data_IF_558721235749
#
_entry.id   IF_558721235749
#
_cell.length_a   1.000
_cell.length_b   1.000
_cell.length_c   1.000
_cell.angle_alpha   90.00
_cell.angle_beta   90.00
_cell.angle_gamma   90.00
#
_symmetry.space_group_name_H-M   'P 1'
#
loop_
_entity.id
_entity.type
_entity.pdbx_description
1 polymer ?
#
# COMPACT_ATOMS: atom_id res chain seq x y z
N UNK A 1 -3.30 -1.01 -11.10
CA UNK A 1 -1.80 -1.43 -11.72
C UNK A 1 -1.85 -2.52 -10.44
N UNK A 2 -0.83 -3.53 -10.90
CA UNK A 2 -0.39 -4.12 -9.89
C UNK A 2 1.08 -4.58 -10.31
N UNK A 3 1.74 -4.28 -9.04
CA UNK A 3 3.43 -3.64 -9.27
C UNK A 3 3.49 -2.95 -10.44
N UNK A 4 3.75 -2.11 -10.39
CA UNK A 4 3.88 -0.95 -11.70
C UNK A 4 5.20 -0.30 -11.46
N UNK A 5 6.18 -0.78 -10.26
CA UNK A 5 7.46 -0.26 -9.98
C UNK A 5 8.35 -1.65 -10.57
N UNK A 6 8.13 -2.52 -10.90
CA UNK A 6 9.12 -3.87 -10.95
C UNK A 6 9.29 -3.76 -12.58
N UNK A 7 10.86 -3.27 -12.23
CA UNK A 7 11.70 -2.88 -13.57
C UNK A 7 11.64 -0.95 -14.05
N UNK A 8 10.81 -0.41 -13.14
CA UNK A 8 11.33 0.90 -13.20
C UNK A 8 12.73 1.45 -12.50
N UNK A 9 13.37 2.31 -13.64
CA UNK A 9 14.43 3.12 -12.92
C UNK A 9 13.62 4.29 -11.62
N UNK A 10 14.79 5.14 -11.04
CA UNK A 10 13.83 6.49 -10.49
C UNK A 10 13.27 7.17 -11.86
N UNK A 11 14.04 7.82 -12.23
CA UNK A 11 13.20 8.83 -13.21
C UNK A 11 11.61 8.05 -13.95
N UNK A 12 12.09 6.97 -13.77
CA UNK A 12 10.43 6.41 -14.58
C UNK A 12 9.52 6.39 -14.08
N UNK A 13 9.81 6.50 -12.39
CA UNK A 13 8.76 6.35 -10.87
C UNK A 13 8.35 7.41 -10.82
N UNK A 14 9.06 9.00 -11.24
CA UNK A 14 8.80 10.43 -11.11
C UNK A 14 7.47 10.62 -12.15
N UNK A 15 8.30 9.94 -13.27
CA UNK A 15 7.00 10.72 -15.03
C UNK A 15 5.72 9.79 -14.39
N UNK A 16 5.73 8.44 -13.84
CA UNK A 16 4.66 7.25 -14.05
C UNK A 16 4.04 8.49 -12.58
N UNK A 17 4.27 9.01 -11.70
CA UNK A 17 3.50 9.72 -10.72
C UNK A 17 3.21 11.00 -11.02
N UNK A 18 3.81 11.68 -11.46
CA UNK A 18 3.44 13.04 -12.52
C UNK A 18 2.57 12.45 -13.08
N UNK A 19 2.55 11.62 -14.43
CA UNK A 19 1.06 11.01 -15.26
C UNK A 19 0.02 10.90 -14.56
N UNK A 20 0.15 10.48 -13.24
CA UNK A 20 -1.03 9.76 -12.05
C UNK A 20 -1.85 11.16 -11.90
N UNK A 21 -1.05 12.02 -11.38
CA UNK A 21 -1.50 13.22 -10.83
C UNK A 21 -2.14 14.02 -11.78
N UNK A 22 -2.03 13.65 -12.94
CA UNK A 22 -2.39 14.84 -14.10
C UNK A 22 -3.19 13.47 -14.87
N UNK A 23 -3.88 13.06 -14.69
CA UNK A 23 -4.82 12.06 -15.07
C UNK A 23 -6.57 11.94 -14.41
N UNK A 24 -7.26 12.66 -15.09
CA UNK A 24 -8.59 13.13 -14.38
C UNK A 24 -9.59 12.07 -14.49
N UNK A 25 -9.07 10.53 -14.60
CA UNK A 25 -9.98 8.97 -14.14
C UNK A 25 -9.69 9.22 -12.72
N UNK A 26 -10.01 7.60 -12.77
CA UNK A 26 -10.05 7.34 -11.54
C UNK A 26 -9.28 5.72 -11.54
N UNK A 27 -7.82 5.79 -10.87
CA UNK A 27 -7.05 4.74 -11.14
C UNK A 27 -6.83 4.14 -9.07
N UNK A 28 -6.79 2.75 -9.58
CA UNK A 28 -6.88 1.62 -8.33
C UNK A 28 -5.40 1.28 -8.67
N UNK A 29 -4.31 1.39 -7.80
CA UNK A 29 -2.84 1.19 -7.73
C UNK A 29 -3.11 0.38 -6.75
N UNK A 30 -1.99 -0.60 -6.97
CA UNK A 30 -1.25 -1.62 -5.84
C UNK A 30 -0.24 -1.98 -5.67
N UNK A 31 0.60 -1.58 -4.88
CA UNK A 31 2.34 -1.39 -5.00
C UNK A 31 2.30 -1.40 -3.52
N UNK A 32 4.00 -1.96 -3.59
CA UNK A 32 4.74 -2.26 -2.32
C UNK A 32 5.41 -1.13 -1.99
N UNK A 33 5.63 0.34 -3.26
CA UNK A 33 6.30 1.49 -3.09
C UNK A 33 5.52 2.80 -2.00
N UNK A 34 5.98 2.30 -0.98
CA UNK A 34 5.44 3.44 -0.29
C UNK A 34 5.59 4.73 -0.42
N UNK A 35 6.65 5.00 -1.22
CA UNK A 35 6.70 6.80 -1.83
C UNK A 35 6.08 7.13 -3.00
N UNK A 36 5.55 6.03 -3.75
CA UNK A 36 4.60 6.08 -4.83
C UNK A 36 3.17 6.29 -4.59
N UNK A 37 2.65 5.59 -3.40
CA UNK A 37 1.51 5.55 -2.80
C UNK A 37 1.06 6.80 -2.34
N UNK A 38 2.27 7.09 -1.31
CA UNK A 38 1.78 8.63 -0.97
C UNK A 38 1.63 9.83 -1.57
N UNK A 39 2.42 9.84 -2.67
CA UNK A 39 2.39 10.63 -3.43
C UNK A 39 1.50 11.19 -4.91
N UNK A 40 0.85 9.88 -5.00
CA UNK A 40 -0.39 9.35 -5.72
C UNK A 40 -1.65 9.38 -5.78
N UNK A 41 -2.16 8.20 -4.35
CA UNK A 41 -3.32 8.15 -4.13
C UNK A 41 -4.13 8.79 -2.76
N UNK A 42 -4.93 9.07 -3.32
CA UNK A 42 -6.22 10.32 -2.26
C UNK A 42 -6.59 9.40 -1.16
N UNK A 43 -6.88 8.29 -1.47
CA UNK A 43 -7.76 7.11 -0.77
C UNK A 43 -6.89 5.73 -0.36
N UNK A 44 -6.75 5.11 0.32
CA UNK A 44 -6.54 3.72 1.12
C UNK A 44 -7.53 2.99 1.39
N UNK A 45 -7.63 1.91 1.03
CA UNK A 45 -7.95 1.04 1.45
C UNK A 45 -7.51 -0.58 2.18
N UNK A 46 -8.08 -1.22 3.25
CA UNK A 46 -7.50 -2.05 3.87
C UNK A 46 -8.47 -3.07 3.27
N UNK A 47 -7.50 -4.69 2.98
CA UNK A 47 -8.16 -5.27 2.53
C UNK A 47 -7.55 -6.47 3.39
N UNK A 48 -8.73 -6.88 4.56
CA UNK A 48 -8.28 -7.85 5.72
C UNK A 48 -9.42 -8.80 5.98
N UNK A 49 -9.37 -9.71 6.33
CA UNK A 49 -10.65 -10.69 7.06
C UNK A 49 -11.33 -11.21 6.07
N UNK A 50 -11.09 -11.24 4.59
CA UNK A 50 -11.47 -11.60 3.69
C UNK A 50 -13.26 -10.42 3.02
N UNK A 51 -12.58 -9.30 3.86
CA UNK A 51 -13.41 -7.81 3.44
C UNK A 51 -12.34 -6.55 2.98
N UNK A 52 -12.65 -5.28 2.06
CA UNK A 52 -12.49 -4.67 1.60
C UNK A 52 -12.87 -3.42 2.35
N UNK A 53 -12.58 -2.40 3.27
CA UNK A 53 -12.62 -0.79 4.13
C UNK A 53 -12.16 -0.01 3.51
N UNK A 54 -12.62 1.33 3.53
CA UNK A 54 -11.68 2.32 3.44
C UNK A 54 -10.72 2.57 4.37
N UNK A 55 -9.60 3.22 4.71
CA UNK A 55 -8.70 3.13 5.73
C UNK A 55 -8.50 4.44 5.58
N UNK A 56 -8.78 5.37 7.01
CA UNK A 56 -8.44 6.76 6.70
C UNK A 56 -6.95 7.11 7.51
N UNK A 57 -6.39 5.96 7.59
CA UNK A 57 -5.04 6.35 8.69
C UNK A 57 -3.79 5.89 7.12
N UNK A 58 -2.64 6.63 7.50
CA UNK A 58 -1.61 7.22 6.57
C UNK A 58 -0.80 5.30 6.61
N UNK A 59 0.23 5.36 5.48
CA UNK A 59 0.71 3.89 5.56
C UNK A 59 2.04 4.00 6.48
N UNK A 60 2.15 4.47 7.35
CA UNK A 60 2.75 4.89 8.72
C UNK A 60 2.66 3.75 9.59
N UNK A 61 0.69 4.71 10.13
CA UNK A 61 -0.02 3.84 10.66
C UNK A 61 -0.13 2.42 10.56
N UNK A 62 -0.38 2.08 9.81
CA UNK A 62 -0.66 0.80 8.86
C UNK A 62 -0.14 -0.20 8.92
N UNK A 63 1.78 -0.26 8.75
CA UNK A 63 2.69 -0.40 9.00
C UNK A 63 3.05 -1.14 10.36
N UNK A 64 2.60 0.14 11.65
CA UNK A 64 2.94 0.40 13.44
C UNK A 64 1.42 -0.78 13.53
N UNK A 65 0.32 -1.27 12.89
CA UNK A 65 -0.85 -1.97 13.19
C UNK A 65 0.06 -3.53 12.57
N UNK A 66 -0.14 -3.95 11.42
CA UNK A 66 0.45 -5.03 11.18
C UNK A 66 1.92 -5.73 12.19
N UNK A 67 2.67 -4.11 12.42
CA UNK A 67 3.66 -4.83 13.41
C UNK A 67 3.51 -5.64 14.44
N UNK A 68 2.17 -4.44 15.20
CA UNK A 68 1.74 -5.16 16.19
C UNK A 68 0.77 -6.31 16.32
N UNK A 69 0.18 -6.62 15.72
CA UNK A 69 -0.47 -7.86 14.79
C UNK A 69 0.48 -8.90 14.80
N UNK A 70 1.64 -8.81 14.22
CA UNK A 70 2.65 -9.63 13.77
C UNK A 70 3.49 -10.05 15.58
N UNK A 71 3.35 -9.62 16.88
CA UNK A 71 3.63 -10.44 17.92
C UNK A 71 3.49 -11.94 17.87
N UNK A 72 4.89 -12.45 18.42
CA UNK A 72 4.96 -13.70 18.22
C UNK A 72 3.98 -14.76 18.39
N UNK A 73 3.64 -15.44 17.34
CA UNK A 73 2.24 -16.48 17.31
C UNK A 73 2.89 -17.56 18.59
N UNK A 74 1.39 -17.47 19.55
CA UNK A 74 1.38 -18.33 20.99
C UNK A 74 2.03 -19.42 19.98
N UNK A 75 3.53 -20.29 21.05
CA UNK A 75 3.67 -21.62 20.76
C UNK A 75 2.54 -22.37 21.44
N UNK A 76 2.03 -22.60 20.86
CA UNK A 76 1.14 -24.45 21.22
C UNK A 76 1.70 -24.99 22.00
N UNK A 77 1.75 -25.34 22.98
CA UNK A 77 2.85 -26.52 23.45
C UNK A 77 1.87 -27.82 23.72
N UNK A 78 2.16 -28.97 22.61
CA UNK A 78 1.43 -30.11 22.94
C UNK A 78 1.24 -30.66 24.28
N UNK A 79 0.16 -31.28 25.04
CA UNK A 79 0.43 -31.96 25.81
C UNK A 79 0.81 -33.68 25.84
#
# INVERSE_FOLDING_TARGET
>A
LDEPTNHLDLGMREALAEALQGYDGTVLLVSHDRHLLRSTVDRLWLVADGTVRDYDGDLAGYEAAVLATTGPAPREQPD
#
